data_IF_699814029194
#
_entry.id   IF_699814029194
#
_cell.length_a   1.000
_cell.length_b   1.000
_cell.length_c   1.000
_cell.angle_alpha   90.00
_cell.angle_beta   90.00
_cell.angle_gamma   90.00
#
_symmetry.space_group_name_H-M   'P 1'
#
loop_
_entity.id
_entity.type
_entity.pdbx_description
1 polymer ?
#
# COMPACT_ATOMS: atom_id res chain seq x y z
N UNK A 1 13.50 4.97 -10.53
CA UNK A 1 12.34 3.97 -9.56
C UNK A 1 10.57 4.26 -10.08
N UNK A 2 10.41 5.49 -10.36
CA UNK A 2 9.00 6.04 -9.89
C UNK A 2 8.44 5.54 -11.45
N UNK A 3 9.12 6.14 -12.52
CA UNK A 3 9.10 6.34 -14.00
C UNK A 3 8.98 4.32 -15.13
N UNK A 4 10.23 4.17 -14.43
CA UNK A 4 10.18 2.22 -14.79
C UNK A 4 9.18 1.81 -13.95
N UNK A 5 8.82 1.61 -12.76
CA UNK A 5 7.50 1.55 -12.12
C UNK A 5 6.25 1.93 -13.14
N UNK A 6 5.85 3.23 -13.08
CA UNK A 6 4.68 3.03 -14.29
C UNK A 6 4.92 2.69 -15.65
N UNK A 7 6.06 2.40 -16.39
CA UNK A 7 6.02 1.70 -17.43
C UNK A 7 5.89 0.81 -17.13
N UNK A 8 6.17 -0.22 -16.26
CA UNK A 8 5.67 -1.88 -16.26
C UNK A 8 4.45 -1.70 -15.88
N UNK A 9 3.45 -0.67 -14.80
CA UNK A 9 2.15 -1.18 -14.91
C UNK A 9 1.41 -0.61 -15.99
N UNK A 10 1.63 -0.28 -16.77
CA UNK A 10 0.98 0.64 -18.44
C UNK A 10 0.97 -0.74 -19.24
N UNK A 11 1.71 -1.50 -19.22
CA UNK A 11 2.05 -2.85 -19.49
C UNK A 11 1.49 -4.15 -19.44
N UNK A 12 0.17 -4.25 -19.87
CA UNK A 12 -0.88 -5.68 -19.69
C UNK A 12 -0.05 -7.06 -20.23
N UNK A 13 1.00 -7.15 -20.39
CA UNK A 13 2.17 -7.77 -21.26
C UNK A 13 3.63 -8.14 -20.38
N UNK A 14 3.27 -7.29 -18.79
CA UNK A 14 4.62 -7.21 -18.45
C UNK A 14 4.62 -9.00 -17.59
N UNK A 15 5.86 -9.43 -17.69
CA UNK A 15 5.95 -11.05 -17.54
C UNK A 15 6.42 -11.20 -15.64
N UNK A 16 6.36 -11.57 -14.88
CA UNK A 16 6.09 -11.88 -13.66
C UNK A 16 7.70 -11.84 -13.48
N UNK A 17 8.63 -12.02 -14.23
CA UNK A 17 10.21 -11.90 -14.36
C UNK A 17 10.50 -10.65 -13.89
N UNK A 18 10.13 -9.47 -15.04
CA UNK A 18 10.49 -8.31 -14.62
C UNK A 18 10.01 -7.18 -13.54
N UNK A 19 8.81 -7.73 -12.80
CA UNK A 19 7.91 -7.51 -11.79
C UNK A 19 9.04 -7.29 -10.54
N UNK A 20 9.80 -9.14 -10.56
CA UNK A 20 10.36 -9.17 -9.63
C UNK A 20 11.63 -8.58 -9.81
N UNK A 21 12.48 -8.82 -10.73
CA UNK A 21 13.64 -8.14 -10.76
C UNK A 21 13.47 -6.43 -10.60
N UNK A 22 12.61 -5.89 -10.59
CA UNK A 22 12.18 -4.41 -10.48
C UNK A 22 11.97 -4.50 -8.96
N UNK A 23 11.38 -5.13 -8.33
CA UNK A 23 10.89 -4.90 -7.17
C UNK A 23 12.48 -5.17 -6.02
N UNK A 24 13.80 -6.48 -6.81
CA UNK A 24 14.59 -6.99 -6.47
C UNK A 24 15.72 -5.35 -6.50
N UNK A 25 16.10 -4.65 -7.08
CA UNK A 25 16.74 -3.67 -7.71
C UNK A 25 16.39 -2.75 -5.88
N UNK A 26 15.53 -2.33 -5.19
CA UNK A 26 15.61 -1.93 -4.35
C UNK A 26 15.11 -2.32 -3.01
N UNK A 27 15.90 -3.01 -2.12
CA UNK A 27 16.06 -3.29 -0.94
C UNK A 27 14.90 -2.71 -0.08
N UNK A 28 14.42 -1.15 -0.17
CA UNK A 28 13.44 -0.89 0.07
C UNK A 28 12.40 -1.52 0.17
N UNK A 29 11.99 -1.68 -1.39
CA UNK A 29 10.54 -2.09 -2.29
C UNK A 29 10.51 -3.84 -1.76
N UNK A 30 11.34 -4.39 -1.86
CA UNK A 30 11.73 -5.98 -1.29
C UNK A 30 11.64 -6.53 0.13
N UNK A 31 11.64 -5.08 0.62
CA UNK A 31 11.34 -5.49 2.17
C UNK A 31 9.81 -5.31 2.62
N UNK A 32 9.31 -4.00 1.46
CA UNK A 32 7.54 -3.87 1.74
C UNK A 32 7.05 -4.77 1.34
N UNK A 33 7.21 -5.29 -0.07
CA UNK A 33 6.36 -6.81 -0.79
C UNK A 33 6.50 -7.29 0.12
N UNK A 34 7.78 -7.94 0.93
CA UNK A 34 7.95 -9.22 2.39
C UNK A 34 6.97 -9.09 3.65
N UNK A 35 7.12 -7.57 3.97
CA UNK A 35 6.26 -7.53 5.21
C UNK A 35 4.59 -7.67 4.67
N UNK A 36 4.51 -7.15 3.84
CA UNK A 36 2.88 -7.36 3.47
C UNK A 36 2.64 -8.89 3.27
N UNK A 37 3.37 -9.71 2.51
CA UNK A 37 3.37 -10.78 2.54
C UNK A 37 2.97 -11.75 3.54
N UNK A 38 3.73 -11.71 4.44
CA UNK A 38 4.29 -11.88 5.87
C UNK A 38 3.08 -11.49 7.02
N UNK A 39 2.32 -10.61 6.51
CA UNK A 39 1.49 -10.28 7.67
C UNK A 39 0.03 -11.23 7.60
N UNK A 40 -0.55 -10.78 8.78
CA UNK A 40 -1.30 -12.32 9.64
C UNK A 40 -2.26 -12.33 9.22
N UNK A 41 -2.90 -11.05 7.81
CA UNK A 41 -3.72 -11.41 6.94
C UNK A 41 -3.63 -12.17 6.30
N UNK A 42 -2.63 -13.18 5.56
CA UNK A 42 -2.32 -13.98 4.56
C UNK A 42 -2.28 -15.18 5.26
N UNK A 43 -2.07 -15.34 6.49
CA UNK A 43 -2.20 -16.45 7.44
C UNK A 43 -1.26 -17.95 6.96
N UNK A 44 0.13 -17.25 6.16
CA UNK A 44 0.96 -17.62 6.05
C UNK A 44 1.54 -18.76 7.19
N UNK A 45 1.48 -20.03 7.24
CA UNK A 45 2.00 -20.73 8.31
C UNK A 45 3.78 -20.80 7.76
N UNK A 46 4.46 -20.65 7.05
CA UNK A 46 5.74 -20.49 7.26
C UNK A 46 5.86 -19.27 6.21
N UNK A 47 7.27 -18.18 7.14
CA UNK A 47 7.84 -16.98 6.51
C UNK A 47 8.10 -16.91 5.47
N UNK A 48 7.06 -16.44 4.15
CA UNK A 48 8.05 -15.83 3.21
C UNK A 48 9.22 -15.28 2.88
N UNK A 49 9.94 -16.13 2.41
CA UNK A 49 11.57 -15.52 2.42
C UNK A 49 12.14 -14.57 1.34
N UNK A 50 11.40 -14.89 -0.08
CA UNK A 50 11.87 -13.91 -1.27
C UNK A 50 10.70 -13.44 -1.71
N UNK A 51 11.24 -12.22 -2.28
CA UNK A 51 10.46 -11.79 -3.62
C UNK A 51 9.43 -12.43 -4.38
N UNK A 52 9.90 -13.21 -5.13
CA UNK A 52 9.37 -14.04 -5.93
C UNK A 52 8.06 -15.00 -5.64
N UNK A 53 8.56 -15.05 -4.35
CA UNK A 53 7.70 -16.64 -3.53
C UNK A 53 6.20 -15.23 -2.77
N UNK A 54 6.83 -14.03 -2.26
CA UNK A 54 5.91 -13.27 -2.10
C UNK A 54 4.87 -13.07 -3.65
N UNK A 55 5.23 -12.93 -4.49
CA UNK A 55 4.77 -12.15 -5.64
C UNK A 55 3.52 -13.49 -6.18
N UNK A 56 4.30 -14.44 -6.56
CA UNK A 56 3.67 -15.53 -6.77
C UNK A 56 2.93 -16.53 -6.51
N UNK A 57 2.89 -16.66 -4.95
CA UNK A 57 2.15 -17.49 -3.92
C UNK A 57 0.91 -16.54 -3.34
N UNK A 58 1.90 -15.41 -2.66
CA UNK A 58 1.03 -14.71 -1.32
C UNK A 58 0.02 -13.50 -2.17
N UNK A 59 0.71 -12.50 -2.91
CA UNK A 59 -0.04 -11.71 -3.06
C UNK A 59 -0.51 -11.26 -4.79
N UNK A 60 0.30 -12.01 -5.62
CA UNK A 60 -0.52 -12.47 -7.30
C UNK A 60 0.34 -10.63 -8.04
N UNK A 61 0.21 -10.76 -9.25
CA UNK A 61 0.38 -9.97 -10.00
C UNK A 61 -0.48 -8.51 -9.87
N UNK A 62 -1.53 -8.32 -9.72
CA UNK A 62 -2.32 -7.26 -10.06
C UNK A 62 -2.30 -6.54 -8.25
N UNK A 63 -1.90 -7.34 -7.41
CA UNK A 63 -1.37 -6.56 -5.54
C UNK A 63 -0.05 -6.43 -6.13
N UNK A 64 0.39 -6.78 -6.67
CA UNK A 64 2.33 -6.54 -6.33
C UNK A 64 2.21 -5.55 -7.34
N UNK A 65 1.28 -5.03 -8.29
CA UNK A 65 1.49 -3.48 -9.17
C UNK A 65 0.95 -2.86 -8.44
N UNK A 66 0.02 -3.23 -7.83
CA UNK A 66 -0.79 -1.92 -6.75
C UNK A 66 0.35 -1.26 -5.94
N UNK A 67 0.49 -2.01 -4.88
CA UNK A 67 1.63 -2.12 -4.12
C UNK A 67 2.77 -1.13 -4.73
N UNK A 68 3.53 -1.30 -5.96
CA UNK A 68 4.62 -0.79 -7.00
C UNK A 68 4.21 0.55 -6.78
N UNK A 69 2.63 0.87 -7.40
CA UNK A 69 2.81 2.11 -7.90
C UNK A 69 2.90 3.07 -6.55
N UNK A 70 1.65 2.47 -5.97
CA UNK A 70 1.52 3.26 -4.26
C UNK A 70 2.84 3.57 -3.65
N UNK A 71 3.56 2.71 -3.63
CA UNK A 71 5.55 3.28 -2.90
C UNK A 71 6.32 4.14 -3.46
N UNK A 72 5.63 4.10 -5.02
CA UNK A 72 6.48 4.96 -5.69
C UNK A 72 5.80 6.41 -5.82
N UNK A 73 5.24 6.50 -5.49
CA UNK A 73 3.80 8.07 -5.28
C UNK A 73 4.22 8.40 -4.14
N UNK A 74 4.43 6.95 -2.95
CA UNK A 74 4.53 8.26 -1.87
C UNK A 74 6.16 8.03 -1.47
N UNK A 75 6.92 7.42 -2.16
CA UNK A 75 8.54 8.46 -2.26
C UNK A 75 8.77 9.41 -3.13
N UNK A 76 7.89 10.01 -4.01
CA UNK A 76 7.65 11.32 -4.47
C UNK A 76 7.55 12.75 -3.74
N UNK A 77 7.23 12.19 -2.08
CA UNK A 77 6.43 12.80 -0.94
C UNK A 77 7.82 12.95 -0.06
N UNK A 78 7.83 14.74 0.32
CA UNK A 78 8.90 14.39 1.54
C UNK A 78 8.24 14.31 2.99
N UNK A 79 8.52 13.16 3.78
CA UNK A 79 7.52 12.75 4.45
C UNK A 79 8.50 13.50 5.78
N UNK A 80 9.35 14.20 5.97
CA UNK A 80 9.49 14.93 7.18
C UNK A 80 9.10 15.49 8.06
N UNK A 81 7.81 15.28 8.98
CA UNK A 81 7.22 15.56 9.89
C UNK A 81 6.85 14.61 11.29
N UNK A 82 6.94 15.95 12.38
CA UNK A 82 7.12 15.02 13.51
C UNK A 82 6.02 13.99 13.86
N UNK A 83 5.79 13.39 14.28
CA UNK A 83 4.18 12.36 14.91
C UNK A 83 4.33 12.01 13.66
N UNK A 84 4.63 12.23 12.39
CA UNK A 84 3.57 11.48 10.97
C UNK A 84 4.72 10.29 11.03
N UNK A 85 3.48 8.74 10.96
CA UNK A 85 4.55 7.29 10.82
C UNK A 85 4.32 6.80 9.72
N UNK A 86 5.32 6.87 8.76
CA UNK A 86 5.54 6.27 7.32
C UNK A 86 4.62 4.83 7.61
N UNK A 87 5.01 3.74 8.56
CA UNK A 87 4.54 3.03 8.85
C UNK A 87 3.43 2.69 9.06
N UNK A 88 3.26 3.07 10.45
CA UNK A 88 1.69 3.43 10.65
C UNK A 88 0.75 3.58 9.28
N UNK A 89 1.09 4.93 8.41
CA UNK A 89 0.03 4.96 6.96
C UNK A 89 0.31 3.85 6.12
N UNK A 90 0.79 3.28 6.23
CA UNK A 90 1.52 1.64 5.02
C UNK A 90 0.59 0.90 5.50
N UNK A 91 0.95 0.59 6.86
CA UNK A 91 -0.14 -0.60 7.52
C UNK A 91 -1.53 -0.11 7.52
N UNK A 92 -2.18 0.83 7.45
CA UNK A 92 -3.45 1.59 7.11
C UNK A 92 -4.29 1.17 5.99
N UNK A 93 -2.98 1.81 5.13
CA UNK A 93 -3.24 1.24 3.39
C UNK A 93 -3.64 0.50 2.95
N UNK A 94 -2.66 -0.51 3.65
CA UNK A 94 -2.93 -2.40 3.26
C UNK A 94 -4.18 -2.75 4.07
N UNK A 95 -3.97 -2.38 5.55
CA UNK A 95 -5.21 -3.11 6.15
C UNK A 95 -7.01 -2.61 5.54
N UNK A 96 -6.56 -1.19 4.74
CA UNK A 96 -8.30 -0.97 4.03
C UNK A 96 -7.94 -1.65 2.73
N UNK A 97 -6.41 -1.56 1.95
CA UNK A 97 -7.16 -2.24 0.86
C UNK A 97 -7.72 -3.88 0.87
N UNK A 98 -7.06 -4.28 2.09
CA UNK A 98 -7.43 -5.88 1.68
C UNK A 98 -9.43 -6.17 2.31
N UNK A 99 -9.14 -5.08 3.43
CA UNK A 99 -11.15 -5.22 3.79
C UNK A 99 -12.11 -4.56 2.31
N UNK A 100 -11.61 -3.28 1.86
CA UNK A 100 -11.89 -3.09 0.53
C UNK A 100 -12.29 -4.30 -0.50
N UNK A 101 -11.10 -5.19 -0.57
CA UNK A 101 -10.97 -6.24 -1.99
C UNK A 101 -12.08 -7.79 -0.81
N UNK A 102 -12.04 -7.93 0.00
CA UNK A 102 -13.01 -9.00 0.74
C UNK A 102 -14.34 -8.21 0.46
N UNK A 103 -14.74 -6.88 1.03
CA UNK A 103 -16.33 -6.54 0.85
C UNK A 103 -16.35 -6.52 -0.34
N UNK A 104 -15.71 -6.39 -1.57
CA UNK A 104 -16.05 -6.37 -3.04
C UNK A 104 -15.90 -7.50 -3.46
N UNK A 105 -15.26 -8.48 -2.97
CA UNK A 105 -15.96 -9.99 -2.72
C UNK A 105 -17.03 -10.59 -2.88
N UNK A 106 -17.76 -9.93 -1.39
CA UNK A 106 -18.74 -10.52 -0.83
C UNK A 106 -19.79 -10.10 -1.42
N UNK A 107 -19.94 -8.72 -1.77
CA UNK A 107 -21.20 -8.14 -2.65
C UNK A 107 -21.88 -8.90 -3.57
N UNK A 108 -22.83 -9.28 -3.80
CA UNK A 108 -23.92 -10.27 -4.90
C UNK A 108 -24.99 -8.61 -5.08
N UNK A 109 -24.51 -7.89 -5.90
CA UNK A 109 -25.03 -7.31 -6.58
C UNK A 109 -24.56 -7.27 -8.22
N UNK A 110 -25.87 -6.65 -9.04
CA UNK A 110 -25.73 -7.21 -10.35
C UNK A 110 -24.50 -6.13 -11.17
N UNK A 111 -23.76 -5.03 -10.42
CA UNK A 111 -22.82 -4.03 -10.59
C UNK A 111 -21.72 -4.63 -9.70
N UNK A 112 -21.47 -5.78 -9.70
CA UNK A 112 -20.61 -6.23 -8.60
C UNK A 112 -18.88 -5.81 -8.99
N UNK A 113 -18.35 -4.79 -8.00
CA UNK A 113 -16.68 -4.41 -7.91
C UNK A 113 -16.04 -5.00 -8.11
N UNK A 114 -15.23 -5.06 -8.75
CA UNK A 114 -13.71 -5.81 -9.23
C UNK A 114 -12.97 -5.73 -7.83
N UNK A 115 -12.58 -7.23 -7.32
CA UNK A 115 -11.91 -6.78 -6.13
C UNK A 115 -10.70 -6.02 -6.46
N UNK A 116 -9.85 -6.37 -7.49
CA UNK A 116 -8.36 -6.13 -7.57
C UNK A 116 -8.74 -4.51 -7.53
N UNK A 117 -9.74 -3.63 -8.57
CA UNK A 117 -9.20 -2.51 -8.15
C UNK A 117 -10.14 -2.09 -6.91
N UNK A 118 -10.97 -3.02 -6.34
CA UNK A 118 -11.55 -2.03 -4.70
C UNK A 118 -10.17 -2.36 -3.75
N UNK A 119 -9.25 -3.38 -3.70
CA UNK A 119 -7.96 -3.05 -3.33
C UNK A 119 -7.17 -2.31 -3.57
N UNK A 120 -6.85 -1.51 -5.07
CA UNK A 120 -6.29 -0.54 -5.22
C UNK A 120 -6.72 0.59 -4.58
N UNK A 121 -8.06 0.86 -4.99
CA UNK A 121 -9.15 2.31 -4.32
C UNK A 121 -8.23 2.32 -2.66
N UNK A 122 -8.59 1.38 -2.07
CA UNK A 122 -8.26 0.94 -0.52
C UNK A 122 -6.92 1.34 -0.35
N UNK A 123 -5.63 0.95 -1.33
CA UNK A 123 -4.35 1.13 -0.74
C UNK A 123 -4.50 2.62 -1.35
N UNK A 124 -4.91 3.12 -2.61
CA UNK A 124 -4.28 4.94 -2.30
C UNK A 124 -5.58 5.63 -1.96
N UNK A 125 -6.75 5.26 -1.15
CA UNK A 125 -8.01 6.55 -0.64
C UNK A 125 -6.96 7.80 0.33
N UNK A 126 -5.82 7.02 0.98
CA UNK A 126 -5.30 8.44 1.97
C UNK A 126 -3.60 8.91 1.20
N UNK A 127 -3.54 8.92 -0.11
CA UNK A 127 -2.61 9.89 -0.87
C UNK A 127 -2.63 11.27 -0.38
N UNK A 128 -3.74 11.79 -0.41
CA UNK A 128 -3.84 13.00 -0.37
C UNK A 128 -3.28 13.33 1.30
N UNK A 129 -3.10 12.62 2.34
CA UNK A 129 -2.53 12.70 3.77
C UNK A 129 -0.65 13.03 3.30
N UNK A 130 -0.11 12.22 2.58
CA UNK A 130 1.12 12.37 2.08
C UNK A 130 1.34 13.83 1.46
N UNK A 131 0.38 14.19 0.46
CA UNK A 131 0.85 15.59 -0.05
C UNK A 131 0.22 16.38 1.22
N UNK A 132 -0.52 16.45 1.87
CA UNK A 132 -0.39 17.36 2.66
C UNK A 132 0.56 17.36 3.72
N UNK A 133 0.92 16.20 4.46
CA UNK A 133 2.40 16.19 4.84
C UNK A 133 3.57 16.52 4.58
N UNK A 134 3.57 16.71 2.81
CA UNK A 134 4.85 17.04 2.41
C UNK A 134 4.66 18.49 2.07
N UNK A 135 3.23 19.21 2.19
CA UNK A 135 3.01 20.48 1.07
C UNK A 135 2.80 21.70 2.60
N UNK A 136 2.21 20.94 3.60
CA UNK A 136 1.70 21.51 5.03
C UNK A 136 2.76 21.04 6.48
N UNK A 137 4.03 20.64 6.78
CA UNK A 137 4.35 19.85 7.55
C UNK A 137 3.88 20.43 8.54
N UNK A 138 4.54 21.64 8.95
CA UNK A 138 4.32 22.44 10.16
C UNK A 138 2.56 21.89 10.77
N UNK A 139 1.31 22.78 9.76
CA UNK A 139 0.32 22.38 9.73
C UNK A 139 -0.48 20.97 10.58
N UNK A 140 0.32 19.98 9.87
CA UNK A 140 0.41 18.45 9.74
C UNK A 140 0.88 18.34 11.47
N UNK A 141 1.98 18.56 11.92
CA UNK A 141 2.40 18.23 13.07
C UNK A 141 1.88 18.97 14.55
N UNK A 142 0.96 19.87 14.39
CA UNK A 142 0.32 20.84 14.95
C UNK A 142 -0.91 20.03 14.87
N UNK A 143 -1.74 19.47 14.18
CA UNK A 143 -2.74 18.66 14.44
C UNK A 143 -2.49 17.27 14.90
N UNK A 144 -1.87 17.04 14.41
CA UNK A 144 -0.60 15.46 15.46
C UNK A 144 -1.08 15.77 16.72
N UNK A 145 -0.37 16.99 17.12
CA UNK A 145 -0.23 16.89 18.82
C UNK A 145 -0.86 17.42 19.65
N UNK A 146 -2.22 17.50 18.87
CA UNK A 146 -3.10 17.95 19.80
C UNK A 146 -4.02 16.60 20.09
N UNK A 147 -4.17 16.64 21.66
CA UNK A 147 -4.36 15.69 22.29
C UNK A 147 -5.88 15.34 21.74
N UNK A 148 -5.84 14.33 21.69
CA UNK A 148 -7.76 13.75 20.85
C UNK A 148 -8.46 14.31 22.31
N UNK A 149 -9.01 15.58 22.48
CA UNK A 149 -10.15 16.14 23.37
C UNK A 149 -11.07 14.84 23.56
N UNK A 150 -11.17 14.55 24.67
CA UNK A 150 -11.85 13.57 24.87
C UNK A 150 -13.02 13.93 25.28
N UNK A 151 -14.52 13.24 24.49
CA UNK A 151 -15.52 13.38 24.55
C UNK A 151 -16.01 13.28 26.02
N UNK A 152 -16.60 14.47 26.43
CA UNK A 152 -16.77 14.71 27.80
C UNK A 152 -17.89 14.51 27.48
N UNK A 153 -18.28 13.04 28.66
CA UNK A 153 -19.74 12.50 28.80
C UNK A 153 -19.99 13.42 29.62
N UNK A 154 -21.36 14.33 29.04
CA UNK A 154 -22.32 15.54 30.29
C UNK A 154 -23.22 14.44 29.50
#
# INVERSE_FOLDING_TARGET
MALEAIRILGDDRVDLGEVVALIEKSPEFASRILRCANSAYYGCHRRVGSVREAVIRVLGLSMTKSLILATALADSFDLSCQGFSRERFWFGSVACAHLCQDLAGSLQTPEKPVPAVAYTAGLLHNLGLLALVHTFPDQVEQALSRPRGGVSAG
#
